data_IF_030427686313
#
_entry.id   IF_030427686313
#
_cell.length_a   1.000
_cell.length_b   1.000
_cell.length_c   1.000
_cell.angle_alpha   90.00
_cell.angle_beta   90.00
_cell.angle_gamma   90.00
#
_symmetry.space_group_name_H-M   'P 1'
#
loop_
_entity.id
_entity.type
_entity.pdbx_description
1 polymer ?
#
# COMPACT_ATOMS: atom_id res chain seq x y z
N UNK A 1 12.54 5.22 -15.00
CA UNK A 1 11.49 5.00 -16.46
C UNK A 1 10.11 5.16 -15.92
N UNK A 2 9.44 5.46 -15.23
CA UNK A 2 7.84 5.30 -15.27
C UNK A 2 7.52 6.22 -15.54
N UNK A 3 7.77 7.48 -15.68
CA UNK A 3 7.39 9.04 -15.90
C UNK A 3 7.95 9.32 -17.15
N UNK A 4 9.14 8.84 -17.81
CA UNK A 4 9.88 8.70 -19.22
C UNK A 4 9.02 8.14 -20.40
N UNK A 5 8.12 7.17 -19.91
CA UNK A 5 7.42 6.70 -21.02
C UNK A 5 6.04 6.80 -21.30
N UNK A 6 5.29 7.91 -22.20
CA UNK A 6 4.32 8.53 -23.02
C UNK A 6 3.44 7.48 -22.40
N UNK A 7 3.55 6.12 -22.68
CA UNK A 7 2.18 5.20 -22.39
C UNK A 7 1.75 5.47 -21.02
N UNK A 8 3.04 5.48 -19.72
CA UNK A 8 2.77 5.50 -18.32
C UNK A 8 2.07 6.60 -18.05
N UNK A 9 3.09 7.34 -18.82
CA UNK A 9 2.27 9.25 -18.53
C UNK A 9 0.89 9.50 -19.11
N UNK A 10 0.32 8.59 -20.40
CA UNK A 10 -1.08 8.74 -20.31
C UNK A 10 -1.84 8.15 -19.35
N UNK A 11 -1.69 7.07 -18.85
CA UNK A 11 -2.34 6.18 -17.90
C UNK A 11 -2.76 6.81 -16.35
N UNK A 12 -1.29 7.74 -16.47
CA UNK A 12 -1.10 8.57 -15.00
C UNK A 12 -2.23 9.00 -14.98
N UNK A 13 -2.46 10.35 -16.23
CA UNK A 13 -3.53 11.53 -16.12
C UNK A 13 -4.61 10.86 -16.27
N UNK A 14 -4.81 9.82 -16.72
CA UNK A 14 -6.35 9.10 -16.89
C UNK A 14 -6.51 8.67 -15.37
N UNK A 15 -5.85 8.23 -14.73
CA UNK A 15 -6.16 7.20 -13.56
C UNK A 15 -6.13 8.79 -12.53
N UNK A 16 -5.35 9.59 -12.51
CA UNK A 16 -5.14 10.96 -11.51
C UNK A 16 -6.08 11.41 -11.60
N UNK A 17 -6.85 12.03 -12.82
CA UNK A 17 -8.41 12.65 -13.36
C UNK A 17 -9.61 11.85 -12.40
N UNK A 18 -9.45 9.97 -12.79
CA UNK A 18 -10.58 9.43 -12.38
C UNK A 18 -10.55 9.63 -11.10
N UNK A 19 -9.31 9.68 -10.30
CA UNK A 19 -9.37 9.08 -9.04
C UNK A 19 -9.52 10.49 -7.67
N UNK A 20 -8.71 11.89 -8.48
CA UNK A 20 -8.64 12.73 -8.38
C UNK A 20 -9.86 13.75 -8.45
N UNK A 21 -10.08 14.05 -9.74
CA UNK A 21 -10.95 14.82 -10.93
C UNK A 21 -9.48 16.31 -11.07
N UNK A 22 -8.45 15.63 -10.64
CA UNK A 22 -7.05 16.59 -12.02
C UNK A 22 -6.02 15.59 -11.77
N UNK A 23 -4.94 16.51 -12.17
CA UNK A 23 -3.78 15.35 -12.55
C UNK A 23 -2.75 16.60 -11.31
N UNK A 24 -2.27 15.30 -10.35
CA UNK A 24 -2.15 16.33 -9.55
C UNK A 24 -0.27 16.52 -10.29
N UNK A 25 0.22 17.84 -9.88
CA UNK A 25 1.57 18.16 -9.84
C UNK A 25 2.73 17.56 -9.46
N UNK A 26 3.81 16.90 -10.44
CA UNK A 26 4.89 15.95 -9.31
C UNK A 26 5.36 16.18 -8.53
N UNK A 27 5.40 17.48 -8.58
CA UNK A 27 6.48 17.99 -7.41
C UNK A 27 5.43 17.78 -5.73
N UNK A 28 4.68 17.72 -5.75
CA UNK A 28 3.41 17.68 -4.75
C UNK A 28 3.99 15.64 -4.17
N UNK A 29 4.18 14.85 -5.03
CA UNK A 29 4.59 14.00 -5.00
C UNK A 29 5.99 13.54 -3.96
N UNK A 30 6.58 14.74 -5.05
CA UNK A 30 8.52 14.35 -4.19
C UNK A 30 8.60 14.92 -2.69
N UNK A 31 7.75 16.08 -2.36
CA UNK A 31 7.42 16.91 -1.66
C UNK A 31 7.02 16.58 -0.21
N UNK A 32 5.86 15.26 -0.85
CA UNK A 32 5.08 14.24 0.11
C UNK A 32 6.23 13.08 0.96
N UNK A 33 6.72 12.57 -0.30
CA UNK A 33 8.19 11.37 -0.30
C UNK A 33 9.03 12.08 1.11
N UNK A 34 9.49 13.53 0.58
CA UNK A 34 10.21 13.49 1.27
C UNK A 34 10.57 14.11 2.74
N UNK A 35 9.05 14.51 2.91
CA UNK A 35 8.51 15.08 4.46
C UNK A 35 7.94 13.49 5.12
N UNK A 36 8.43 12.54 4.66
CA UNK A 36 7.85 11.44 5.49
C UNK A 36 9.44 10.69 6.65
N UNK A 37 8.51 11.09 7.64
CA UNK A 37 9.29 10.68 9.09
C UNK A 37 8.98 9.19 9.01
N UNK A 38 10.42 8.48 10.17
CA UNK A 38 10.10 7.52 11.25
C UNK A 38 8.61 6.84 11.75
N UNK A 39 8.01 8.73 12.57
CA UNK A 39 6.94 8.58 13.21
C UNK A 39 6.00 7.81 12.52
N UNK A 40 5.76 8.46 10.73
CA UNK A 40 4.90 8.19 10.36
C UNK A 40 4.52 7.29 9.45
N UNK A 41 5.95 6.02 9.55
CA UNK A 41 6.23 4.83 9.23
C UNK A 41 5.39 3.79 10.23
N UNK A 42 6.16 4.34 11.39
CA UNK A 42 5.48 3.56 12.56
C UNK A 42 3.91 3.53 12.79
N UNK A 43 3.72 4.57 12.98
CA UNK A 43 2.29 4.65 13.02
C UNK A 43 1.43 4.43 11.73
N UNK A 44 1.29 4.22 10.89
CA UNK A 44 0.78 3.71 9.78
C UNK A 44 0.74 2.63 9.92
N UNK A 45 2.34 1.64 9.66
CA UNK A 45 2.43 0.21 10.19
C UNK A 45 1.47 -0.02 11.22
N UNK A 46 1.57 0.88 12.55
CA UNK A 46 0.10 0.25 13.64
C UNK A 46 -1.27 0.36 12.84
N UNK A 47 -1.18 1.42 12.29
CA UNK A 47 -2.91 1.10 11.58
C UNK A 47 -3.15 0.10 10.89
N UNK A 48 -1.91 -0.09 10.25
CA UNK A 48 -2.36 -1.20 9.08
C UNK A 48 -2.68 -2.76 9.72
N UNK A 49 -1.98 -2.81 10.65
CA UNK A 49 -1.95 -4.02 11.88
C UNK A 49 -2.49 -4.54 12.52
N UNK A 50 -3.16 -3.07 12.65
CA UNK A 50 -4.70 -3.25 13.94
C UNK A 50 -6.22 -3.49 12.99
N UNK A 51 -5.82 -3.81 11.66
CA UNK A 51 -7.32 -4.30 10.89
C UNK A 51 -7.14 -6.26 10.72
N UNK A 52 -8.12 -6.74 10.93
CA UNK A 52 -8.28 -7.78 10.47
C UNK A 52 -7.25 -8.59 9.40
N UNK A 53 -6.44 -9.59 9.67
CA UNK A 53 -6.22 -10.56 8.99
C UNK A 53 -6.61 -10.55 7.66
N UNK A 54 -5.83 -10.61 6.82
CA UNK A 54 -6.29 -10.96 5.14
C UNK A 54 -5.53 -11.89 4.29
N UNK A 55 -5.59 -13.28 4.24
CA UNK A 55 -4.92 -14.64 3.99
C UNK A 55 -5.56 -15.36 3.48
N UNK A 56 -4.72 -15.69 2.14
CA UNK A 56 -4.91 -16.33 0.98
C UNK A 56 -4.12 -17.32 0.96
N UNK A 57 -4.07 -18.81 0.31
CA UNK A 57 -3.51 -19.74 0.09
C UNK A 57 -3.62 -20.34 -1.02
N UNK A 58 -3.24 -21.47 -1.65
CA UNK A 58 -3.38 -21.94 -3.26
C UNK A 58 -2.21 -22.92 -3.27
N UNK A 59 -2.58 -24.17 -3.73
CA UNK A 59 -1.47 -25.44 -4.28
C UNK A 59 -1.83 -26.52 -3.09
N UNK A 60 -0.95 -27.18 -3.04
CA UNK A 60 -0.45 -28.04 -1.61
C UNK A 60 -0.56 -27.14 -0.53
N UNK A 61 -1.55 -27.22 0.27
CA UNK A 61 -1.17 -26.44 1.69
C UNK A 61 -1.54 -26.94 3.21
N UNK A 62 -0.88 -28.47 2.93
CA UNK A 62 -0.99 -29.05 4.23
C UNK A 62 -0.02 -28.51 5.27
N UNK A 63 0.73 -27.86 5.15
CA UNK A 63 1.76 -27.33 6.35
C UNK A 63 1.46 -25.81 6.00
N UNK A 64 0.64 -25.32 5.82
CA UNK A 64 0.35 -24.19 5.77
C UNK A 64 -0.70 -23.69 7.63
N UNK A 65 0.15 -22.53 8.20
CA UNK A 65 -0.78 -23.03 9.81
C UNK A 65 -2.44 -22.34 9.25
N UNK A 66 -3.19 -22.47 10.68
CA UNK A 66 -4.27 -21.83 10.71
C UNK A 66 -3.72 -20.65 10.67
N UNK A 67 -5.25 -19.92 9.71
CA UNK A 67 -5.68 -18.54 9.62
C UNK A 67 -5.25 -17.78 11.19
N UNK A 68 -6.08 -18.52 12.22
CA UNK A 68 -6.01 -18.17 14.08
C UNK A 68 -4.80 -18.22 14.21
N UNK A 69 -3.55 -18.85 14.50
CA UNK A 69 -2.41 -19.06 14.66
C UNK A 69 -1.31 -18.31 13.96
N UNK A 70 -1.97 -17.11 12.81
CA UNK A 70 -0.94 -16.36 11.84
C UNK A 70 -1.72 -14.90 12.12
N UNK A 71 -3.26 -15.14 12.38
CA UNK A 71 -4.07 -13.89 12.99
C UNK A 71 -3.49 -13.11 13.73
N UNK A 72 -3.43 -14.53 15.19
CA UNK A 72 -3.58 -14.35 16.62
C UNK A 72 -1.86 -13.25 16.82
N UNK A 73 -0.63 -13.34 15.39
CA UNK A 73 0.44 -12.74 15.90
C UNK A 73 0.23 -11.38 15.85
N UNK A 74 -0.59 -10.56 15.55
CA UNK A 74 -0.68 -9.19 15.03
C UNK A 74 -1.97 -9.02 15.75
N UNK A 75 -2.70 -8.91 16.13
CA UNK A 75 -3.49 -8.93 17.79
C UNK A 75 -2.07 -8.15 18.59
N UNK A 76 -2.35 -7.11 19.42
CA UNK A 76 -1.97 -6.45 20.62
C UNK A 76 -2.45 -6.94 21.19
N UNK A 77 -1.55 -7.41 22.56
CA UNK A 77 -2.50 -7.83 23.68
C UNK A 77 -2.92 -6.59 24.31
#
# INVERSE_FOLDING_TARGET
MNLESRMVVSEDIGRQVLTYGERKPVDDFLKAVDQVTLKDITSISQKLLSSPLTMASYGDVLYVPSYESVSNQFRSK
#
